data_IF_967877069720
#
_entry.id   IF_967877069720
#
_cell.length_a   1.000
_cell.length_b   1.000
_cell.length_c   1.000
_cell.angle_alpha   90.00
_cell.angle_beta   90.00
_cell.angle_gamma   90.00
#
_symmetry.space_group_name_H-M   'P 1'
#
loop_
_entity.id
_entity.type
_entity.pdbx_description
1 polymer ?
#
# COMPACT_ATOMS: atom_id res chain seq x y z
N UNK A 1 -17.20 -48.61 29.27
CA UNK A 1 -15.99 -48.84 29.38
C UNK A 1 -15.21 -48.25 28.40
N UNK A 2 -15.33 -47.11 26.97
CA UNK A 2 -14.98 -46.68 26.13
C UNK A 2 -15.05 -44.85 26.42
N UNK A 3 -15.29 -44.42 27.16
CA UNK A 3 -15.23 -42.58 27.92
C UNK A 3 -14.07 -42.58 28.31
N UNK A 4 -13.60 -43.58 29.11
CA UNK A 4 -12.48 -43.24 30.48
C UNK A 4 -11.00 -43.05 29.53
N UNK A 5 -11.08 -43.57 28.46
CA UNK A 5 -9.40 -43.63 27.74
C UNK A 5 -9.58 -42.53 26.18
N UNK A 6 -10.54 -41.57 26.57
CA UNK A 6 -10.43 -40.39 25.54
C UNK A 6 -10.18 -39.00 26.31
N UNK A 7 -10.21 -39.15 27.64
CA UNK A 7 -9.97 -37.83 28.30
C UNK A 7 -8.34 -37.79 28.73
N UNK A 8 -7.92 -38.70 29.03
CA UNK A 8 -6.60 -39.08 29.34
C UNK A 8 -5.35 -39.12 28.09
N UNK A 9 -5.85 -39.11 26.71
CA UNK A 9 -5.29 -38.87 25.77
C UNK A 9 -5.16 -37.26 25.65
N UNK A 10 -6.24 -36.41 25.98
CA UNK A 10 -6.55 -34.81 25.89
C UNK A 10 -5.38 -34.28 26.60
N UNK A 11 -5.47 -34.79 28.14
CA UNK A 11 -4.78 -34.00 29.18
C UNK A 11 -3.11 -34.02 28.89
N UNK A 12 -2.45 -35.20 27.78
CA UNK A 12 -1.57 -35.13 27.45
C UNK A 12 -1.12 -34.02 26.11
N UNK A 13 -1.75 -34.16 25.49
CA UNK A 13 -1.75 -33.01 24.47
C UNK A 13 -1.55 -31.91 24.94
N UNK A 14 -2.59 -30.92 26.03
CA UNK A 14 -2.57 -30.07 26.77
C UNK A 14 -1.06 -29.90 27.47
N UNK A 15 -0.48 -30.62 28.23
CA UNK A 15 0.73 -30.73 28.82
C UNK A 15 2.01 -30.48 27.78
N UNK A 16 1.92 -30.55 26.79
CA UNK A 16 3.19 -30.24 25.34
C UNK A 16 2.87 -28.78 24.57
N UNK A 17 1.95 -28.63 24.83
CA UNK A 17 1.80 -26.92 24.52
C UNK A 17 2.08 -25.79 25.59
N UNK A 18 1.97 -26.43 27.03
CA UNK A 18 2.72 -25.67 27.93
C UNK A 18 3.77 -25.25 27.89
N UNK A 19 4.84 -25.73 27.26
CA UNK A 19 6.23 -25.66 27.47
C UNK A 19 7.39 -24.91 26.80
N UNK A 20 6.12 -23.97 26.26
CA UNK A 20 6.52 -22.44 25.37
C UNK A 20 6.66 -21.35 25.95
N UNK A 21 6.30 -21.36 27.25
CA UNK A 21 6.29 -20.07 28.27
C UNK A 21 7.11 -20.15 29.14
N UNK A 22 8.17 -21.02 29.54
CA UNK A 22 9.23 -20.53 30.28
C UNK A 22 10.24 -19.64 29.70
N UNK A 23 10.91 -18.58 29.95
CA UNK A 23 11.94 -17.18 30.44
C UNK A 23 12.89 -18.56 30.64
N UNK A 24 13.68 -19.25 29.07
CA UNK A 24 14.67 -19.96 29.30
C UNK A 24 15.99 -18.92 29.44
N UNK A 25 16.56 -19.53 30.64
CA UNK A 25 17.61 -19.15 31.04
C UNK A 25 18.52 -19.83 29.94
N UNK A 26 18.73 -18.86 29.03
CA UNK A 26 19.60 -19.41 27.37
C UNK A 26 20.59 -20.26 28.17
N UNK A 27 20.82 -21.47 28.04
CA UNK A 27 22.05 -22.22 27.71
C UNK A 27 23.03 -21.20 26.56
N UNK A 28 23.94 -21.06 27.05
CA UNK A 28 24.81 -20.13 26.09
C UNK A 28 25.23 -21.16 24.94
N UNK A 29 24.99 -22.73 25.39
CA UNK A 29 25.13 -23.74 23.94
C UNK A 29 24.08 -23.72 23.12
N UNK A 30 23.02 -23.20 23.15
CA UNK A 30 22.06 -22.83 22.24
C UNK A 30 21.59 -21.63 21.28
N UNK A 31 22.85 -20.67 21.78
CA UNK A 31 22.47 -19.64 21.47
C UNK A 31 23.66 -19.68 19.88
N UNK A 32 24.84 -20.55 19.65
CA UNK A 32 25.97 -20.96 18.97
C UNK A 32 24.76 -21.12 17.56
N UNK A 33 24.50 -20.10 16.29
CA UNK A 33 24.09 -20.93 15.04
C UNK A 33 22.54 -20.49 15.24
N UNK A 34 22.35 -19.82 16.53
CA UNK A 34 20.56 -19.23 16.07
C UNK A 34 20.22 -18.82 14.64
N UNK A 35 20.88 -18.10 13.89
CA UNK A 35 20.88 -16.96 13.20
C UNK A 35 21.71 -17.54 12.03
N UNK A 36 21.96 -18.63 11.83
CA UNK A 36 22.95 -19.05 10.88
C UNK A 36 24.34 -18.90 11.20
N UNK A 37 25.13 -19.62 10.56
CA UNK A 37 27.01 -19.69 11.05
C UNK A 37 26.75 -19.10 9.02
N UNK A 38 28.12 -17.64 9.34
CA UNK A 38 28.69 -17.04 8.54
C UNK A 38 30.13 -17.78 8.40
N UNK A 39 31.01 -17.71 7.57
CA UNK A 39 31.83 -18.15 7.30
C UNK A 39 32.78 -16.57 6.52
N UNK A 40 34.24 -16.61 7.10
CA UNK A 40 34.98 -15.44 6.74
C UNK A 40 34.80 -15.31 4.89
N UNK A 41 34.73 -16.28 4.51
CA UNK A 41 34.37 -16.01 2.71
C UNK A 41 33.40 -15.16 2.18
N UNK A 42 32.12 -15.54 3.12
CA UNK A 42 30.90 -14.96 2.48
C UNK A 42 30.80 -12.91 3.53
N UNK A 43 31.84 -12.85 3.68
CA UNK A 43 32.39 -10.98 3.61
C UNK A 43 31.53 -10.16 2.62
N UNK A 44 31.12 -10.40 1.78
CA UNK A 44 30.31 -9.63 0.54
C UNK A 44 28.94 -10.06 0.70
N UNK A 45 28.40 -10.83 0.92
CA UNK A 45 27.10 -11.19 1.23
C UNK A 45 26.74 -10.48 2.50
N UNK A 46 27.38 -10.25 3.51
CA UNK A 46 27.21 -9.68 4.53
C UNK A 46 27.58 -8.52 4.81
N UNK A 47 28.05 -7.85 4.08
CA UNK A 47 28.84 -6.45 3.76
C UNK A 47 27.44 -5.23 3.96
N UNK A 48 26.49 -5.25 4.24
CA UNK A 48 25.73 -4.11 4.74
C UNK A 48 25.40 -4.40 6.68
N UNK A 49 25.19 -5.61 7.25
CA UNK A 49 25.00 -6.02 8.28
C UNK A 49 26.53 -5.23 8.78
N UNK A 50 27.57 -5.73 8.16
CA UNK A 50 29.19 -5.60 9.05
C UNK A 50 29.33 -4.10 8.41
N UNK A 51 28.76 -3.25 8.23
CA UNK A 51 28.45 -1.89 7.66
C UNK A 51 28.16 -1.05 8.88
N UNK A 52 26.88 -1.17 9.07
CA UNK A 52 25.79 -1.59 10.00
C UNK A 52 26.27 -1.65 11.64
N UNK A 53 26.91 -2.48 11.64
CA UNK A 53 27.68 -2.80 13.09
C UNK A 53 28.99 -1.89 13.16
N UNK A 54 29.37 -2.10 12.53
CA UNK A 54 31.10 -0.84 12.81
C UNK A 54 30.21 0.47 13.24
N UNK A 55 29.68 1.11 12.15
CA UNK A 55 29.19 2.41 12.86
C UNK A 55 28.31 2.36 13.77
N UNK A 56 27.35 1.40 14.02
CA UNK A 56 26.56 1.72 15.74
C UNK A 56 27.42 0.88 16.36
N UNK A 57 28.39 0.02 16.56
CA UNK A 57 28.48 -0.35 17.93
C UNK A 57 29.73 -0.08 17.87
N UNK A 58 30.76 0.34 16.59
CA UNK A 58 32.26 0.60 16.86
C UNK A 58 32.57 1.91 16.69
N UNK A 59 31.56 2.56 16.09
CA UNK A 59 31.95 4.06 16.10
C UNK A 59 32.78 4.18 14.83
N UNK A 60 33.11 3.61 13.85
CA UNK A 60 33.93 3.62 12.69
C UNK A 60 33.25 3.49 11.50
N UNK A 61 33.87 4.19 10.77
CA UNK A 61 32.70 4.38 9.30
C UNK A 61 34.13 3.11 8.47
N UNK A 62 33.40 2.46 7.43
CA UNK A 62 34.13 1.81 6.77
C UNK A 62 35.21 2.09 6.18
N UNK A 63 35.53 3.31 5.59
CA UNK A 63 36.21 3.71 4.64
C UNK A 63 37.71 4.49 5.16
N UNK A 64 37.29 4.71 6.45
CA UNK A 64 38.34 4.48 7.62
C UNK A 64 39.38 3.83 8.14
N UNK A 65 38.76 2.69 8.18
CA UNK A 65 39.54 1.10 8.10
C UNK A 65 40.70 1.26 7.20
N UNK A 66 42.03 0.48 7.25
CA UNK A 66 42.78 -0.14 5.86
C UNK A 66 42.26 -1.53 6.05
N UNK A 67 42.71 -1.87 4.63
CA UNK A 67 42.04 -3.45 4.45
C UNK A 67 42.70 -4.58 5.34
N UNK A 68 43.42 -4.08 6.30
CA UNK A 68 43.93 -5.67 6.83
C UNK A 68 42.86 -5.19 8.51
N UNK A 69 42.64 -4.27 9.14
CA UNK A 69 42.31 -3.78 10.30
C UNK A 69 40.54 -4.01 9.66
N UNK A 70 40.19 -4.00 8.38
CA UNK A 70 38.82 -4.12 8.17
C UNK A 70 38.45 -6.13 7.78
N UNK A 71 39.45 -6.84 7.81
CA UNK A 71 39.60 -7.96 7.63
C UNK A 71 39.88 -8.61 9.30
N UNK A 72 40.47 -7.83 10.34
CA UNK A 72 40.70 -7.95 11.34
C UNK A 72 39.09 -7.69 12.34
N UNK A 73 38.60 -6.94 11.86
CA UNK A 73 36.86 -6.57 12.20
C UNK A 73 36.59 -7.16 11.87
N UNK A 74 35.92 -7.65 10.69
CA UNK A 74 35.20 -8.70 10.18
C UNK A 74 35.22 -10.24 10.92
N UNK A 75 36.55 -10.48 11.31
CA UNK A 75 36.50 -11.82 11.97
C UNK A 75 35.87 -11.41 13.48
N UNK A 76 36.31 -10.59 14.08
CA UNK A 76 35.29 -9.95 15.31
C UNK A 76 33.68 -10.29 15.14
N UNK A 77 33.36 -9.82 13.76
CA UNK A 77 31.58 -9.60 13.36
C UNK A 77 31.17 -11.05 13.18
N UNK A 78 32.52 -12.14 12.90
CA UNK A 78 32.00 -13.06 12.35
C UNK A 78 31.94 -14.38 13.34
N UNK A 79 32.48 -13.88 14.86
CA UNK A 79 32.92 -14.61 16.04
C UNK A 79 31.26 -13.84 16.67
N UNK A 80 31.04 -12.94 16.56
CA UNK A 80 29.81 -12.33 17.98
C UNK A 80 28.64 -12.46 16.95
N UNK A 81 28.57 -12.90 15.21
CA UNK A 81 27.70 -13.49 14.75
C UNK A 81 27.39 -15.04 14.80
N UNK A 82 28.11 -15.38 14.95
CA UNK A 82 27.89 -16.94 15.03
C UNK A 82 27.38 -18.03 16.89
N UNK A 83 28.28 -17.11 17.59
CA UNK A 83 27.58 -16.82 18.88
C UNK A 83 26.69 -15.95 19.40
N UNK A 84 25.77 -15.80 18.20
CA UNK A 84 24.98 -14.49 18.83
C UNK A 84 24.76 -13.44 19.87
N UNK A 85 25.62 -12.86 19.85
CA UNK A 85 26.15 -12.09 21.07
C UNK A 85 26.60 -10.24 20.43
N UNK A 86 25.62 -10.08 19.48
CA UNK A 86 25.94 -8.88 18.88
C UNK A 86 24.87 -8.00 19.54
N UNK A 87 24.58 -6.45 19.67
CA UNK A 87 23.58 -6.68 20.80
C UNK A 87 22.21 -5.70 20.24
N UNK A 88 22.01 -6.06 18.93
CA UNK A 88 20.33 -6.03 18.45
C UNK A 88 20.46 -7.04 17.28
N UNK A 89 19.10 -7.66 17.38
CA UNK A 89 19.02 -8.85 16.25
C UNK A 89 18.82 -8.01 14.38
N UNK A 90 19.30 -7.05 14.39
CA UNK A 90 19.57 -5.87 13.00
C UNK A 90 20.52 -6.78 12.26
N UNK A 91 21.48 -6.56 12.96
CA UNK A 91 23.02 -7.39 12.37
C UNK A 91 22.91 -8.90 11.87
N UNK A 92 21.70 -9.90 12.16
CA UNK A 92 21.52 -10.82 11.79
C UNK A 92 21.01 -11.18 10.09
N UNK A 93 20.18 -9.96 10.10
CA UNK A 93 19.34 -10.15 8.98
C UNK A 93 18.64 -8.78 8.64
N UNK A 94 19.62 -7.64 8.27
CA UNK A 94 18.96 -6.52 7.81
C UNK A 94 17.89 -5.80 7.26
N UNK A 95 17.92 -7.01 6.29
CA UNK A 95 17.31 -7.04 5.16
C UNK A 95 15.20 -7.12 5.88
N UNK A 96 15.21 -8.54 6.28
CA UNK A 96 14.19 -8.75 7.14
C UNK A 96 13.28 -7.97 8.00
N UNK A 97 14.95 -7.15 9.03
CA UNK A 97 14.40 -5.94 9.78
C UNK A 97 13.93 -4.74 9.41
N UNK A 98 14.56 -4.40 8.29
CA UNK A 98 13.91 -3.24 7.86
C UNK A 98 12.66 -3.28 7.00
N UNK A 99 12.21 -4.53 6.10
CA UNK A 99 10.98 -4.56 6.06
C UNK A 99 9.70 -5.04 6.47
N UNK A 100 10.37 -5.63 8.11
CA UNK A 100 9.47 -5.97 9.22
C UNK A 100 9.14 -4.56 10.02
N UNK A 101 10.26 -3.33 9.85
CA UNK A 101 9.95 -2.41 10.33
C UNK A 101 9.38 -0.93 9.77
N UNK A 102 9.65 -1.37 8.09
CA UNK A 102 8.54 -0.93 7.17
C UNK A 102 6.91 -1.17 7.54
N UNK A 103 6.83 -2.77 7.63
CA UNK A 103 5.62 -3.12 7.32
C UNK A 103 4.66 -2.60 8.77
N UNK A 104 5.48 -2.33 10.01
CA UNK A 104 5.26 -1.75 11.04
C UNK A 104 4.86 -0.86 11.15
N UNK A 105 5.38 0.23 10.56
CA UNK A 105 5.35 1.97 10.08
C UNK A 105 4.14 2.20 9.22
N UNK A 106 3.96 1.79 8.20
CA UNK A 106 3.35 1.23 7.23
C UNK A 106 2.07 0.94 7.83
N UNK A 107 1.36 -0.30 8.52
CA UNK A 107 0.54 -0.50 9.69
C UNK A 107 -0.13 0.57 10.48
N UNK A 108 0.95 0.85 10.80
CA UNK A 108 0.66 2.11 11.85
C UNK A 108 -0.18 3.43 11.30
N UNK A 109 0.88 3.74 10.17
CA UNK A 109 0.00 4.49 9.58
C UNK A 109 -1.39 4.30 9.19
N UNK A 110 -1.18 3.08 8.47
CA UNK A 110 -3.37 2.91 7.88
C UNK A 110 -3.75 3.21 9.09
N UNK A 111 -3.46 2.25 10.12
CA UNK A 111 -4.36 2.54 11.27
C UNK A 111 -4.56 4.01 12.13
N UNK A 112 -3.79 5.20 12.03
CA UNK A 112 -4.37 6.20 12.13
C UNK A 112 -4.85 6.56 10.96
N UNK A 113 -4.20 6.42 10.03
CA UNK A 113 -5.37 6.95 8.95
C UNK A 113 -7.07 6.10 9.15
N UNK A 114 -6.74 4.63 9.43
CA UNK A 114 -8.44 4.37 9.30
C UNK A 114 -9.00 5.15 10.74
N UNK A 115 -8.21 5.02 12.14
CA UNK A 115 -9.36 6.16 13.12
C UNK A 115 -9.28 7.50 12.78
N UNK A 116 -8.55 8.01 11.99
CA UNK A 116 -9.65 9.57 11.87
C UNK A 116 -10.25 9.49 10.88
N UNK A 117 -10.59 8.59 9.85
CA UNK A 117 -11.64 8.16 8.69
C UNK A 117 -12.44 8.05 9.43
N UNK A 118 -13.06 6.87 10.66
CA UNK A 118 -14.12 6.90 12.09
C UNK A 118 -14.36 7.38 12.85
N UNK A 119 -13.21 8.29 13.31
CA UNK A 119 -13.79 9.56 14.62
C UNK A 119 -14.42 10.76 13.45
N UNK A 120 -13.63 11.25 12.36
CA UNK A 120 -14.42 12.06 11.01
C UNK A 120 -15.28 11.36 10.66
N UNK A 121 -16.90 12.06 11.02
CA UNK A 121 -18.13 10.78 10.38
C UNK A 121 -18.05 11.15 8.47
N UNK A 122 -17.13 11.18 7.97
CA UNK A 122 -17.16 11.41 6.61
C UNK A 122 -16.50 10.14 5.81
N UNK A 123 -17.44 8.98 5.30
CA UNK A 123 -17.46 8.18 4.38
C UNK A 123 -17.46 9.04 2.89
N UNK A 124 -16.84 10.29 2.97
CA UNK A 124 -16.82 11.26 1.52
C UNK A 124 -15.85 10.87 0.57
N UNK A 125 -15.08 9.74 0.19
CA UNK A 125 -13.94 9.53 -0.62
C UNK A 125 -15.25 8.53 -1.74
N UNK A 126 -15.92 7.78 -1.62
CA UNK A 126 -16.75 6.85 -2.69
C UNK A 126 -17.72 7.65 -3.19
N UNK A 127 -18.33 8.66 -2.17
CA UNK A 127 -19.85 8.99 -2.56
C UNK A 127 -19.86 10.31 -3.00
N UNK A 128 -18.42 11.33 -3.37
CA UNK A 128 -18.19 12.24 -4.02
C UNK A 128 -17.71 12.27 -5.55
N UNK A 129 -17.22 10.77 -5.84
CA UNK A 129 -16.81 10.73 -7.26
C UNK A 129 -18.06 10.20 -8.16
N UNK A 130 -19.13 9.51 -7.36
CA UNK A 130 -20.43 9.32 -7.94
C UNK A 130 -21.21 10.30 -8.29
N UNK A 131 -21.27 10.72 -7.28
CA UNK A 131 -22.42 12.38 -7.47
C UNK A 131 -21.30 13.39 -8.62
N UNK A 132 -20.39 13.82 -8.46
CA UNK A 132 -19.86 14.15 -9.94
C UNK A 132 -20.16 13.49 -10.86
N UNK A 133 -20.00 12.06 -11.29
CA UNK A 133 -20.05 11.94 -12.54
C UNK A 133 -22.28 12.14 -13.05
N UNK A 134 -22.51 11.35 -12.14
CA UNK A 134 -24.04 12.27 -12.19
C UNK A 134 -24.53 13.57 -12.36
N UNK A 135 -23.78 14.32 -12.04
CA UNK A 135 -23.77 16.35 -12.48
C UNK A 135 -23.21 16.38 -13.62
N UNK A 136 -22.29 15.75 -14.28
CA UNK A 136 -21.22 15.98 -15.37
C UNK A 136 -22.32 14.90 -16.80
N UNK A 137 -23.54 13.82 -15.91
CA UNK A 137 -24.42 13.33 -16.99
C UNK A 137 -25.53 13.70 -17.21
N UNK A 138 -26.26 14.52 -16.16
CA UNK A 138 -27.17 15.52 -16.17
C UNK A 138 -26.67 16.66 -16.76
N UNK A 139 -26.00 17.11 -16.53
CA UNK A 139 -25.43 18.49 -17.16
C UNK A 139 -25.09 18.31 -19.40
N UNK A 140 -25.05 17.07 -19.18
CA UNK A 140 -24.69 16.53 -20.74
C UNK A 140 -25.99 16.44 -21.60
N UNK A 141 -27.02 15.86 -20.38
CA UNK A 141 -28.52 15.39 -20.63
C UNK A 141 -28.78 16.96 -21.00
N UNK A 142 -28.73 17.99 -19.94
CA UNK A 142 -29.72 19.37 -20.09
C UNK A 142 -29.07 19.99 -21.52
N UNK A 143 -27.71 19.80 -21.57
CA UNK A 143 -27.14 20.46 -22.20
C UNK A 143 -27.71 19.88 -23.70
N UNK A 144 -27.57 18.67 -24.17
CA UNK A 144 -28.38 17.70 -25.42
C UNK A 144 -29.76 18.41 -25.34
N UNK A 145 -30.61 18.31 -24.78
CA UNK A 145 -32.34 18.92 -24.54
C UNK A 145 -32.07 20.18 -24.84
N UNK A 146 -31.56 20.94 -24.75
CA UNK A 146 -31.65 22.61 -24.82
C UNK A 146 -30.93 22.66 -26.28
N UNK A 147 -29.62 22.12 -26.54
CA UNK A 147 -29.84 21.84 -28.16
C UNK A 147 -31.05 21.32 -29.05
N UNK A 148 -31.51 19.97 -28.76
CA UNK A 148 -32.41 19.90 -29.23
C UNK A 148 -33.82 20.72 -29.39
N UNK A 149 -33.78 21.59 -28.38
CA UNK A 149 -35.16 22.43 -28.40
C UNK A 149 -35.02 23.98 -29.04
N UNK A 150 -33.60 24.02 -29.08
CA UNK A 150 -32.99 25.08 -29.66
C UNK A 150 -33.26 25.08 -31.23
N UNK A 151 -32.90 23.47 -31.59
CA UNK A 151 -33.07 23.48 -33.27
C UNK A 151 -34.39 23.25 -33.56
N UNK A 152 -35.56 22.29 -32.68
CA UNK A 152 -36.47 22.41 -33.39
C UNK A 152 -37.66 24.15 -33.18
N UNK A 153 -36.74 25.14 -32.38
CA UNK A 153 -37.36 26.23 -32.59
C UNK A 153 -37.11 27.01 -34.05
N UNK A 154 -35.57 26.85 -34.08
CA UNK A 154 -34.93 26.98 -35.51
C UNK A 154 -35.90 26.54 -36.72
N UNK A 155 -35.93 25.41 -36.90
CA UNK A 155 -36.93 24.78 -37.61
C UNK A 155 -38.35 25.47 -37.73
N UNK A 156 -38.84 26.13 -36.50
CA UNK A 156 -40.34 26.46 -37.00
C UNK A 156 -40.31 27.14 -37.46
N UNK A 157 -39.18 28.37 -36.91
CA UNK A 157 -38.83 30.11 -37.39
C UNK A 157 -38.84 29.59 -38.96
N UNK A 158 -37.72 28.33 -39.69
CA UNK A 158 -37.65 28.34 -41.17
C UNK A 158 -38.54 27.94 -41.62
N UNK A 159 -39.79 27.13 -41.47
CA UNK A 159 -41.01 26.91 -41.84
C UNK A 159 -42.13 28.32 -41.99
N UNK A 160 -42.02 28.99 -41.05
CA UNK A 160 -43.00 29.95 -41.05
C UNK A 160 -42.60 31.05 -42.42
N UNK A 161 -41.22 31.46 -42.21
CA UNK A 161 -40.63 31.82 -43.43
C UNK A 161 -40.81 31.34 -44.50
N UNK A 162 -40.59 30.38 -44.97
CA UNK A 162 -41.14 29.84 -46.06
C UNK A 162 -42.75 29.94 -47.10
N UNK A 163 -43.41 29.53 -45.71
CA UNK A 163 -45.31 30.00 -45.56
C UNK A 163 -45.22 31.27 -45.92
N UNK A 164 -44.63 32.65 -45.20
CA UNK A 164 -44.84 34.05 -45.31
C UNK A 164 -44.35 33.94 -46.87
N UNK A 165 -43.70 33.44 -47.64
CA UNK A 165 -42.30 33.65 -48.75
C UNK A 165 -43.80 33.24 -49.83
N UNK A 166 -44.10 31.75 -49.43
CA UNK A 166 -45.53 31.29 -50.21
C UNK A 166 -46.89 32.28 -50.70
N UNK A 167 -47.22 32.88 -49.60
CA UNK A 167 -48.01 33.98 -49.04
C UNK A 167 -47.66 34.94 -50.09
N UNK A 168 -46.61 35.46 -50.11
CA UNK A 168 -46.24 36.92 -50.56
C UNK A 168 -46.57 36.47 -52.27
N UNK A 169 -45.80 35.09 -52.23
CA UNK A 169 -45.57 34.69 -54.05
C UNK A 169 -47.11 34.41 -54.50
N UNK A 170 -48.00 34.11 -54.12
CA UNK A 170 -49.32 34.01 -54.01
C UNK A 170 -49.78 35.21 -54.09
N UNK A 171 -49.59 36.17 -53.42
CA UNK A 171 -50.26 37.62 -53.54
C UNK A 171 -49.76 38.44 -54.67
N UNK A 172 -48.23 38.46 -54.91
CA UNK A 172 -48.04 38.46 -56.19
C UNK A 172 -48.71 38.23 -57.53
N UNK A 173 -49.26 36.83 -57.52
CA UNK A 173 -49.55 36.48 -59.04
C UNK A 173 -50.91 36.89 -58.95
N UNK A 174 -51.61 37.13 -57.71
CA UNK A 174 -53.31 37.19 -57.69
C UNK A 174 -53.11 39.20 -58.14
N UNK A 175 -52.22 39.56 -57.79
CA UNK A 175 -52.19 40.76 -57.85
C UNK A 175 -51.55 41.04 -59.71
N UNK A 176 -50.91 40.29 -60.16
CA UNK A 176 -50.31 40.24 -61.35
C UNK A 176 -51.75 39.95 -62.64
N UNK A 177 -52.70 39.12 -62.20
CA UNK A 177 -53.23 38.78 -63.03
C UNK A 177 -55.04 39.75 -63.16
N UNK A 178 -55.06 40.61 -62.45
CA UNK A 178 -56.00 41.77 -62.45
C UNK A 178 -55.26 43.03 -63.14
N UNK A 179 -54.47 43.12 -63.91
CA UNK A 179 -54.22 44.30 -65.08
C UNK A 179 -54.15 43.64 -66.46
#
# INVERSE_FOLDING_TARGET
KKKKKKSKKKDKKDKKDKKDKGEDAKNLNDQFGKYGFIRASEKFHKQDEFRAWLSEVKHIDWGMLAGRERDDMWGEFVEDFNTATLPHVKYYNMHEWEQSDSRKKSAKLHKKHKKLKEGSGKNMGVSDEQQREQELQQKRQQKASQEYATELDAVALMHQAKEKEAMAKILSMAMASKK
#
